data_IF_340046905458
#
_entry.id   IF_340046905458
#
_cell.length_a   1.000
_cell.length_b   1.000
_cell.length_c   1.000
_cell.angle_alpha   90.00
_cell.angle_beta   90.00
_cell.angle_gamma   90.00
#
_symmetry.space_group_name_H-M   'P 1'
#
loop_
_entity.id
_entity.type
_entity.pdbx_description
1 polymer ?
#
# COMPACT_ATOMS: atom_id res chain seq x y z
N UNK A 1 -25.18 -20.04 -37.33
CA UNK A 1 -24.36 -18.80 -36.93
C UNK A 1 -22.92 -18.72 -36.94
N UNK A 2 -22.18 -17.64 -37.48
CA UNK A 2 -20.69 -17.86 -37.40
C UNK A 2 -20.16 -17.37 -36.18
N UNK A 3 -19.22 -17.88 -35.69
CA UNK A 3 -19.05 -17.93 -34.17
C UNK A 3 -18.35 -16.20 -34.01
N UNK A 4 -18.00 -15.79 -35.10
CA UNK A 4 -17.35 -13.97 -35.53
C UNK A 4 -18.84 -13.56 -34.76
N UNK A 5 -20.38 -13.02 -35.67
CA UNK A 5 -21.70 -12.88 -35.46
C UNK A 5 -22.19 -12.89 -33.83
N UNK A 6 -21.71 -14.22 -33.28
CA UNK A 6 -21.93 -14.19 -32.15
C UNK A 6 -21.69 -13.78 -31.02
N UNK A 7 -19.97 -12.94 -30.80
CA UNK A 7 -19.36 -12.23 -30.01
C UNK A 7 -19.83 -11.09 -30.30
N UNK A 8 -19.94 -10.65 -31.89
CA UNK A 8 -20.14 -9.16 -31.89
C UNK A 8 -21.72 -8.08 -31.57
N UNK A 9 -22.28 -9.52 -31.19
CA UNK A 9 -24.04 -9.40 -30.72
C UNK A 9 -24.04 -9.32 -29.03
N UNK A 10 -23.20 -10.07 -28.30
CA UNK A 10 -23.25 -10.79 -27.64
C UNK A 10 -22.95 -9.67 -26.47
N UNK A 11 -21.33 -9.17 -26.44
CA UNK A 11 -20.99 -8.45 -25.45
C UNK A 11 -21.24 -7.32 -25.38
N UNK A 12 -21.78 -6.59 -24.33
CA UNK A 12 -22.78 -5.52 -23.69
C UNK A 12 -21.35 -4.53 -23.24
N UNK A 13 -21.06 -3.63 -22.90
CA UNK A 13 -20.20 -2.53 -22.91
C UNK A 13 -20.64 -2.00 -21.73
N UNK A 14 -20.74 -1.23 -20.97
CA UNK A 14 -21.19 0.34 -20.66
C UNK A 14 -20.16 1.66 -20.78
N UNK A 15 -21.05 2.67 -21.48
CA UNK A 15 -19.80 3.58 -22.69
C UNK A 15 -21.14 4.69 -21.38
N UNK A 16 -19.67 5.85 -21.01
CA UNK A 16 -19.90 7.16 -21.00
C UNK A 16 -20.19 8.51 -21.59
N UNK A 17 -20.55 8.73 -21.66
CA UNK A 17 -20.68 10.44 -21.85
C UNK A 17 -19.65 11.33 -21.54
N UNK A 18 -18.43 11.02 -21.85
CA UNK A 18 -17.68 11.80 -20.55
C UNK A 18 -16.89 11.72 -19.44
N UNK A 19 -15.97 11.54 -18.73
CA UNK A 19 -15.05 10.59 -17.58
C UNK A 19 -16.23 11.35 -16.44
N UNK A 20 -16.85 12.65 -16.31
CA UNK A 20 -17.65 13.45 -15.39
C UNK A 20 -18.91 12.77 -15.10
N UNK A 21 -19.19 12.09 -16.18
CA UNK A 21 -20.67 11.23 -16.18
C UNK A 21 -20.51 10.01 -15.68
N UNK A 22 -21.64 9.76 -14.79
CA UNK A 22 -21.89 8.48 -13.73
C UNK A 22 -22.81 7.76 -14.37
N UNK A 23 -23.86 8.36 -15.33
CA UNK A 23 -25.42 7.29 -16.05
C UNK A 23 -24.76 6.59 -17.35
N UNK A 24 -24.06 5.16 -16.92
CA UNK A 24 -23.85 4.41 -18.10
C UNK A 24 -24.76 4.34 -19.49
N UNK A 25 -24.49 3.81 -20.62
CA UNK A 25 -25.22 3.61 -21.73
C UNK A 25 -24.62 2.45 -21.86
N UNK A 26 -25.34 1.10 -21.90
CA UNK A 26 -24.91 -0.29 -22.64
C UNK A 26 -24.96 -0.04 -23.97
N UNK A 27 -23.74 -0.23 -24.53
CA UNK A 27 -23.48 -0.27 -26.51
C UNK A 27 -23.26 -1.72 -26.81
N UNK A 28 -22.73 -2.29 -27.56
CA UNK A 28 -22.51 -3.98 -28.49
C UNK A 28 -21.39 -2.95 -28.79
N UNK A 29 -20.05 -4.65 -28.64
CA UNK A 29 -18.84 -4.52 -29.26
C UNK A 29 -18.47 -3.65 -30.48
N UNK A 30 -19.61 -4.06 -31.80
CA UNK A 30 -19.67 -3.23 -32.72
C UNK A 30 -19.56 -1.98 -32.65
N UNK A 31 -21.05 -1.69 -31.99
CA UNK A 31 -20.76 -0.37 -31.15
C UNK A 31 -19.76 0.66 -31.17
N UNK A 32 -18.62 0.13 -29.79
CA UNK A 32 -17.48 0.28 -29.56
C UNK A 32 -16.45 0.22 -30.86
N UNK A 33 -16.66 -0.18 -32.02
CA UNK A 33 -15.83 -0.43 -32.83
C UNK A 33 -15.68 1.16 -33.97
N UNK A 34 -17.28 0.73 -33.98
CA UNK A 34 -17.65 1.81 -34.91
C UNK A 34 -17.67 3.75 -34.25
N UNK A 35 -17.23 3.46 -32.72
CA UNK A 35 -17.03 4.93 -32.24
C UNK A 35 -15.90 5.01 -32.08
N UNK A 36 -15.21 4.15 -32.30
CA UNK A 36 -13.12 4.36 -32.69
C UNK A 36 -12.88 4.85 -33.83
N UNK A 37 -13.80 4.18 -35.22
CA UNK A 37 -13.13 4.64 -36.31
C UNK A 37 -13.78 5.44 -36.81
N UNK A 38 -15.11 5.59 -36.77
CA UNK A 38 -16.16 6.81 -37.07
C UNK A 38 -16.56 8.12 -36.30
N UNK A 39 -16.48 8.10 -35.62
CA UNK A 39 -17.47 8.73 -34.45
C UNK A 39 -16.65 10.47 -34.64
N UNK A 40 -17.58 11.23 -35.26
CA UNK A 40 -16.88 12.71 -35.56
C UNK A 40 -16.63 13.47 -34.29
N UNK A 41 -17.39 13.20 -33.17
CA UNK A 41 -17.00 13.65 -32.13
C UNK A 41 -15.87 13.30 -30.94
N UNK A 42 -15.86 12.10 -31.31
CA UNK A 42 -14.79 11.22 -30.72
C UNK A 42 -13.15 11.78 -31.76
N UNK A 43 -13.54 11.98 -32.94
CA UNK A 43 -12.43 12.56 -33.72
C UNK A 43 -11.80 14.29 -33.16
N UNK A 44 -13.65 14.97 -33.00
CA UNK A 44 -13.08 16.39 -32.86
C UNK A 44 -12.13 16.43 -31.67
N UNK A 45 -12.47 15.48 -30.11
CA UNK A 45 -11.85 15.82 -29.17
C UNK A 45 -10.69 14.91 -29.37
N UNK A 46 -10.19 13.89 -30.22
CA UNK A 46 -8.92 13.38 -30.34
C UNK A 46 -7.79 14.51 -31.12
N UNK A 47 -8.74 15.43 -32.11
CA UNK A 47 -8.11 16.39 -32.58
C UNK A 47 -7.57 17.75 -32.10
N UNK A 48 -8.44 18.12 -31.25
CA UNK A 48 -8.79 19.36 -30.11
C UNK A 48 -7.40 18.98 -29.42
N UNK A 49 -7.51 17.65 -28.69
CA UNK A 49 -6.36 17.10 -27.32
C UNK A 49 -4.76 17.41 -27.86
N UNK A 50 -4.58 17.02 -29.32
CA UNK A 50 -3.63 16.35 -30.13
C UNK A 50 -3.15 17.80 -30.40
N UNK A 51 -3.41 18.89 -30.68
CA UNK A 51 -3.27 20.05 -30.76
C UNK A 51 -3.24 20.98 -29.80
N UNK A 52 -3.69 21.18 -28.54
CA UNK A 52 -3.55 21.79 -27.56
C UNK A 52 -2.58 21.24 -27.00
N UNK A 53 -1.93 19.61 -27.02
CA UNK A 53 -0.73 18.86 -26.52
C UNK A 53 0.66 19.12 -27.34
N UNK A 54 0.40 19.66 -28.44
CA UNK A 54 1.66 20.29 -29.24
C UNK A 54 1.96 21.93 -29.02
N UNK A 55 0.89 22.68 -28.57
CA UNK A 55 0.85 24.00 -28.32
C UNK A 55 1.28 24.20 -26.79
N UNK A 56 0.94 23.36 -26.07
CA UNK A 56 1.72 22.99 -24.63
C UNK A 56 0.80 23.63 -23.60
N UNK A 57 -0.42 23.11 -24.36
CA UNK A 57 -1.64 23.78 -23.45
C UNK A 57 -2.34 22.52 -22.49
N UNK A 58 -1.67 22.20 -21.76
CA UNK A 58 -2.10 20.95 -20.86
C UNK A 58 -3.45 20.82 -20.26
N UNK A 59 -3.92 22.01 -19.69
CA UNK A 59 -5.63 22.18 -19.38
C UNK A 59 -6.21 22.09 -20.12
N UNK A 60 -5.99 22.67 -21.14
CA UNK A 60 -7.20 22.41 -22.48
C UNK A 60 -7.17 21.15 -22.49
N UNK A 61 -5.77 20.51 -22.72
CA UNK A 61 -6.00 19.14 -23.58
C UNK A 61 -6.66 17.99 -22.87
N UNK A 62 -6.56 18.52 -21.48
CA UNK A 62 -7.08 17.33 -20.23
C UNK A 62 -8.51 17.68 -20.16
N UNK A 63 -9.30 19.10 -20.59
CA UNK A 63 -10.40 19.02 -20.64
C UNK A 63 -10.90 18.39 -21.93
N UNK A 64 -10.57 18.14 -23.10
CA UNK A 64 -11.14 17.94 -24.10
C UNK A 64 -11.03 15.86 -23.62
N UNK A 65 -9.89 15.66 -23.10
CA UNK A 65 -9.93 14.25 -22.48
C UNK A 65 -10.84 13.87 -21.84
N UNK A 66 -11.16 14.89 -21.43
CA UNK A 66 -12.22 14.23 -20.13
C UNK A 66 -13.89 14.39 -20.52
N UNK A 67 -14.46 15.13 -21.74
CA UNK A 67 -15.44 16.01 -22.36
C UNK A 67 -15.26 14.33 -23.24
N UNK A 68 -14.32 13.57 -24.07
CA UNK A 68 -14.60 12.75 -25.11
C UNK A 68 -14.98 11.16 -24.32
N UNK A 69 -15.71 10.68 -25.04
CA UNK A 69 -16.48 9.28 -24.17
C UNK A 69 -15.37 8.69 -23.97
N UNK A 70 -16.07 7.47 -23.24
CA UNK A 70 -15.17 6.54 -22.47
C UNK A 70 -16.31 5.50 -22.15
N UNK A 71 -15.28 4.10 -21.97
CA UNK A 71 -16.19 2.62 -22.06
C UNK A 71 -15.67 1.98 -20.51
N UNK A 72 -16.01 1.23 -20.00
CA UNK A 72 -15.49 0.04 -19.21
C UNK A 72 -15.60 -0.83 -19.70
N UNK A 73 -14.19 -1.36 -19.84
CA UNK A 73 -14.24 -3.11 -20.96
C UNK A 73 -14.32 -4.23 -20.10
N UNK A 74 -14.15 -4.17 -18.49
CA UNK A 74 -14.24 -5.60 -18.04
C UNK A 74 -15.46 -5.60 -17.19
N UNK A 75 -16.06 -4.64 -16.99
CA UNK A 75 -17.41 -4.82 -16.34
C UNK A 75 -18.59 -3.78 -17.13
N UNK A 76 -20.05 -4.21 -17.10
CA UNK A 76 -20.93 -3.14 -17.10
C UNK A 76 -21.55 -2.88 -15.93
N UNK A 77 -22.21 -1.81 -15.57
CA UNK A 77 -22.61 -0.72 -14.74
C UNK A 77 -24.29 -0.90 -14.62
N UNK A 78 -24.99 -1.18 -13.66
CA UNK A 78 -26.33 -0.56 -13.67
C UNK A 78 -26.48 1.00 -13.53
N UNK A 79 -26.14 1.80 -12.59
CA UNK A 79 -26.16 2.91 -11.91
C UNK A 79 -25.07 3.09 -11.88
N UNK A 80 -24.00 4.52 -11.83
CA UNK A 80 -22.53 4.72 -11.33
C UNK A 80 -21.02 4.17 -11.94
N UNK A 81 -20.52 3.97 -11.83
CA UNK A 81 -19.24 3.28 -12.06
C UNK A 81 -18.12 3.03 -11.23
N UNK A 82 -18.59 2.78 -10.10
CA UNK A 82 -18.13 1.99 -9.13
C UNK A 82 -17.82 1.00 -8.44
N UNK A 83 -17.66 0.33 -7.73
CA UNK A 83 -17.61 -1.57 -7.22
C UNK A 83 -18.91 -1.53 -7.10
N UNK A 84 -19.47 -0.78 -6.90
CA UNK A 84 -20.72 -1.51 -5.80
C UNK A 84 -21.94 -1.09 -7.03
N UNK A 85 -22.02 -0.57 -8.22
CA UNK A 85 -23.10 -0.56 -9.33
C UNK A 85 -22.27 -1.18 -10.71
N UNK A 86 -21.63 -2.49 -9.98
CA UNK A 86 -21.62 -3.40 -10.81
C UNK A 86 -22.07 -4.18 -11.10
N UNK A 87 -22.67 -4.44 -12.72
CA UNK A 87 -23.99 -5.17 -13.16
C UNK A 87 -23.38 -6.70 -13.76
N UNK A 88 -22.25 -6.61 -14.39
CA UNK A 88 -21.97 -8.05 -14.84
C UNK A 88 -20.60 -8.11 -15.07
N UNK A 89 -19.91 -9.10 -15.57
CA UNK A 89 -18.68 -8.92 -16.17
C UNK A 89 -18.55 -9.88 -17.81
N UNK A 90 -17.45 -8.82 -18.32
CA UNK A 90 -17.72 -8.82 -19.46
C UNK A 90 -16.72 -10.04 -20.33
N UNK A 91 -15.95 -10.41 -19.65
CA UNK A 91 -15.01 -11.90 -20.15
C UNK A 91 -14.11 -10.54 -21.00
N UNK A 92 -13.86 -9.42 -21.07
CA UNK A 92 -12.46 -8.63 -21.54
C UNK A 92 -11.74 -7.79 -20.50
N UNK A 93 -10.48 -7.84 -21.18
CA UNK A 93 -9.65 -7.02 -20.06
C UNK A 93 -8.56 -6.34 -20.98
N UNK A 94 -7.72 -5.32 -20.16
CA UNK A 94 -7.18 -4.19 -21.28
C UNK A 94 -5.77 -3.58 -20.70
N UNK A 95 -4.96 -3.79 -21.37
CA UNK A 95 -3.56 -2.89 -21.66
C UNK A 95 -3.63 -1.69 -22.07
N UNK A 96 -2.73 -1.28 -21.54
CA UNK A 96 -2.36 0.10 -21.86
C UNK A 96 -0.99 0.31 -21.69
N UNK A 97 -0.63 0.76 -23.04
CA UNK A 97 0.95 0.60 -23.09
C UNK A 97 0.78 2.41 -23.41
N UNK A 98 1.36 3.23 -22.43
CA UNK A 98 2.14 4.69 -22.30
C UNK A 98 3.23 5.37 -22.68
N UNK A 99 3.21 6.19 -23.38
CA UNK A 99 4.61 6.85 -23.81
C UNK A 99 5.44 6.02 -24.83
N UNK A 100 4.96 5.53 -25.86
CA UNK A 100 5.31 4.09 -27.08
C UNK A 100 6.35 5.79 -27.73
N UNK A 101 7.52 5.40 -27.65
CA UNK A 101 8.12 6.57 -28.91
C UNK A 101 7.78 6.39 -30.00
N UNK A 102 7.43 7.88 -30.72
CA UNK A 102 7.50 7.82 -31.90
C UNK A 102 7.83 6.72 -33.41
N UNK A 103 9.26 6.84 -33.31
CA UNK A 103 9.99 6.21 -34.29
C UNK A 103 9.63 4.61 -33.97
N UNK A 104 9.52 4.18 -33.03
CA UNK A 104 8.61 2.89 -32.51
C UNK A 104 7.44 2.84 -32.70
N UNK A 105 6.51 3.61 -32.53
CA UNK A 105 5.02 3.42 -32.62
C UNK A 105 4.47 2.11 -33.96
N UNK A 106 5.17 2.27 -35.26
CA UNK A 106 4.63 1.62 -36.25
C UNK A 106 5.75 0.28 -35.67
N UNK A 107 6.45 0.04 -35.32
CA UNK A 107 6.96 -1.58 -34.95
C UNK A 107 6.33 -1.92 -33.60
N UNK A 108 5.81 -0.87 -32.69
CA UNK A 108 5.35 -1.74 -31.72
C UNK A 108 3.51 -2.33 -32.03
N UNK A 109 2.54 -1.81 -32.73
CA UNK A 109 1.85 -1.79 -33.39
C UNK A 109 1.69 -2.82 -34.75
N UNK A 110 2.51 -3.08 -35.18
CA UNK A 110 2.96 -4.45 -36.19
C UNK A 110 2.83 -5.71 -35.40
N UNK A 111 3.61 -5.90 -33.95
CA UNK A 111 3.67 -6.31 -33.09
C UNK A 111 2.90 -7.25 -32.37
N UNK A 112 1.88 -6.18 -31.94
CA UNK A 112 0.55 -6.02 -31.04
C UNK A 112 -0.62 -6.84 -31.99
N UNK A 113 -0.78 -6.32 -33.34
CA UNK A 113 -1.37 -6.66 -34.41
C UNK A 113 -1.34 -8.12 -34.60
N UNK A 114 0.18 -8.91 -34.41
CA UNK A 114 0.74 -9.86 -34.80
C UNK A 114 0.03 -11.14 -33.78
N UNK A 115 -0.01 -10.59 -32.52
CA UNK A 115 -0.12 -11.18 -31.37
C UNK A 115 -1.66 -11.82 -31.29
N UNK A 116 -1.53 -13.19 -31.29
CA UNK A 116 -3.03 -14.17 -31.20
C UNK A 116 -3.62 -13.56 -30.44
N UNK A 117 -3.53 -12.99 -28.78
CA UNK A 117 -4.35 -12.51 -28.28
C UNK A 117 -4.98 -11.07 -28.42
N UNK A 118 -4.81 -10.57 -29.10
CA UNK A 118 -4.97 -9.16 -29.54
C UNK A 118 -6.03 -9.45 -29.89
N UNK A 119 -7.83 -8.93 -29.71
CA UNK A 119 -8.89 -9.09 -30.26
C UNK A 119 -9.04 -7.14 -30.81
N UNK A 120 -8.80 -6.58 -30.11
CA UNK A 120 -8.65 -5.04 -30.51
C UNK A 120 -7.62 -4.36 -30.14
N UNK A 121 -6.98 -3.49 -31.04
CA UNK A 121 -6.11 -2.20 -30.73
C UNK A 121 -5.84 -1.06 -31.51
N UNK A 122 -5.97 0.22 -30.72
CA UNK A 122 -6.22 1.27 -31.24
C UNK A 122 -5.02 2.28 -30.50
N UNK A 123 -4.86 3.66 -30.87
CA UNK A 123 -4.07 4.46 -30.47
C UNK A 123 -4.90 5.27 -28.91
N UNK A 124 -4.04 5.65 -28.42
CA UNK A 124 -5.04 6.20 -27.57
C UNK A 124 -4.75 8.35 -27.58
N UNK A 125 -5.66 8.75 -27.00
CA UNK A 125 -6.16 10.33 -27.44
C UNK A 125 -4.98 11.35 -27.68
N UNK A 126 -3.91 10.53 -26.67
CA UNK A 126 -2.35 11.49 -26.98
C UNK A 126 -2.05 11.28 -28.09
N UNK A 127 -2.01 9.62 -28.66
CA UNK A 127 -1.55 9.35 -29.89
C UNK A 127 -0.24 8.86 -29.55
N UNK A 128 0.62 8.86 -28.32
CA UNK A 128 2.01 8.35 -27.90
C UNK A 128 1.45 7.14 -27.24
N UNK A 129 -0.06 6.35 -27.00
CA UNK A 129 -0.23 5.05 -26.64
C UNK A 129 -0.84 4.14 -27.27
N UNK A 130 -0.79 2.60 -26.75
CA UNK A 130 -1.61 1.86 -27.52
C UNK A 130 -3.03 1.50 -26.36
N UNK A 131 -3.95 0.86 -27.10
CA UNK A 131 -4.56 0.49 -26.48
C UNK A 131 -4.93 -0.80 -26.47
N UNK A 132 -5.22 -1.94 -25.60
CA UNK A 132 -5.27 -3.29 -26.30
C UNK A 132 -6.11 -3.82 -25.44
N UNK A 133 -7.21 -4.89 -26.15
CA UNK A 133 -8.06 -5.17 -25.48
C UNK A 133 -7.94 -6.77 -25.91
N UNK A 134 -8.21 -8.09 -25.04
CA UNK A 134 -8.37 -8.89 -25.11
C UNK A 134 -9.61 -10.02 -24.58
N UNK A 135 -9.32 -11.10 -24.60
CA UNK A 135 -10.50 -11.98 -23.93
C UNK A 135 -9.59 -13.09 -22.90
N UNK A 136 -10.19 -13.32 -22.08
CA UNK A 136 -10.48 -14.30 -21.12
C UNK A 136 -11.83 -14.96 -20.83
N UNK A 137 -11.56 -15.97 -19.97
CA UNK A 137 -12.40 -17.23 -19.57
C UNK A 137 -11.94 -17.15 -17.88
N UNK A 138 -12.95 -18.21 -17.26
CA UNK A 138 -12.59 -18.35 -15.65
C UNK A 138 -13.37 -17.49 -15.07
N UNK A 139 -14.51 -17.18 -15.15
CA UNK A 139 -15.48 -15.96 -14.86
C UNK A 139 -16.75 -16.86 -13.84
N UNK A 140 -17.08 -16.49 -12.95
CA UNK A 140 -18.37 -17.13 -12.66
C UNK A 140 -19.40 -16.46 -11.93
N UNK A 141 -20.48 -16.79 -11.23
CA UNK A 141 -21.51 -15.58 -10.79
C UNK A 141 -21.12 -15.28 -9.49
N UNK A 142 -19.87 -15.56 -8.96
CA UNK A 142 -19.32 -15.09 -7.63
C UNK A 142 -18.17 -13.65 -7.90
N UNK A 143 -18.81 -12.39 -7.90
CA UNK A 143 -17.75 -11.26 -8.12
C UNK A 143 -16.10 -11.30 -6.87
N UNK A 144 -16.25 -12.00 -6.12
CA UNK A 144 -15.42 -12.07 -5.16
C UNK A 144 -14.23 -13.01 -6.27
N UNK A 145 -14.65 -14.01 -7.13
CA UNK A 145 -13.89 -15.08 -7.74
C UNK A 145 -13.67 -14.22 -8.88
N UNK A 146 -14.22 -13.54 -9.55
CA UNK A 146 -14.28 -12.29 -10.82
C UNK A 146 -12.72 -11.85 -10.73
N UNK A 147 -12.98 -10.56 -9.45
CA UNK A 147 -11.78 -9.97 -9.34
C UNK A 147 -10.36 -10.69 -9.29
N UNK A 148 -10.37 -11.95 -8.77
CA UNK A 148 -8.93 -12.61 -8.93
C UNK A 148 -8.84 -13.00 -10.06
N UNK A 149 -9.92 -13.59 -10.71
CA UNK A 149 -9.54 -13.96 -11.85
C UNK A 149 -8.83 -12.91 -13.27
N UNK A 150 -9.33 -11.67 -12.90
CA UNK A 150 -9.31 -10.60 -13.50
C UNK A 150 -8.11 -10.14 -13.53
N UNK A 151 -7.37 -10.58 -11.82
CA UNK A 151 -5.82 -9.86 -11.49
C UNK A 151 -5.04 -10.94 -12.03
N UNK A 152 -5.30 -11.72 -12.05
CA UNK A 152 -4.41 -12.69 -12.29
C UNK A 152 -4.25 -12.82 -13.84
N UNK A 153 -5.53 -12.95 -14.55
CA UNK A 153 -5.32 -12.37 -16.04
C UNK A 153 -4.18 -11.20 -16.75
N UNK A 154 -4.86 -10.52 -16.11
CA UNK A 154 -4.41 -9.01 -16.22
C UNK A 154 -2.72 -9.12 -15.81
N UNK A 155 -2.65 -9.43 -14.69
CA UNK A 155 -0.70 -9.38 -14.68
C UNK A 155 -0.11 -10.41 -15.38
N UNK A 156 -0.76 -11.51 -15.98
CA UNK A 156 -0.09 -12.43 -16.77
C UNK A 156 -0.14 -11.35 -18.46
N UNK A 157 -1.02 -10.96 -19.40
CA UNK A 157 -1.36 -10.58 -20.12
C UNK A 157 -0.69 -8.87 -20.13
N UNK A 158 -0.37 -8.30 -19.28
CA UNK A 158 0.30 -7.11 -19.34
C UNK A 158 1.69 -6.92 -19.21
N UNK A 159 2.48 -8.42 -18.44
CA UNK A 159 3.72 -8.71 -18.71
C UNK A 159 4.05 -9.50 -19.95
N UNK A 160 3.24 -10.03 -20.63
CA UNK A 160 2.89 -10.69 -21.78
C UNK A 160 3.66 -9.02 -23.28
N UNK A 161 2.92 -8.27 -23.17
CA UNK A 161 3.06 -7.26 -24.33
C UNK A 161 4.06 -6.36 -23.71
N UNK A 162 4.30 -5.94 -22.37
CA UNK A 162 5.33 -5.35 -22.01
C UNK A 162 6.45 -6.19 -22.77
N UNK A 163 6.38 -7.96 -22.26
CA UNK A 163 7.74 -8.25 -23.11
C UNK A 163 7.91 -8.10 -24.77
N UNK A 164 6.91 -8.25 -25.23
CA UNK A 164 6.83 -8.23 -26.24
C UNK A 164 6.99 -7.14 -27.06
N UNK A 165 6.36 -6.21 -26.95
CA UNK A 165 7.30 -4.95 -26.96
C UNK A 165 8.08 -3.86 -26.67
N UNK A 166 8.23 -4.39 -25.60
CA UNK A 166 9.56 -3.75 -24.76
C UNK A 166 9.45 -2.09 -24.21
N UNK A 167 7.92 -2.00 -24.09
CA UNK A 167 7.06 -0.74 -23.75
C UNK A 167 7.21 -0.99 -22.45
N UNK A 168 6.96 0.48 -21.67
CA UNK A 168 6.21 0.12 -20.21
C UNK A 168 4.66 0.23 -20.68
N UNK A 169 3.93 -0.62 -19.74
CA UNK A 169 2.49 -0.58 -19.14
C UNK A 169 1.92 -0.23 -18.13
N UNK A 170 0.50 0.34 -18.13
CA UNK A 170 0.37 0.90 -17.15
C UNK A 170 -0.22 0.01 -16.01
N UNK A 171 0.19 -0.48 -15.03
CA UNK A 171 -0.21 -1.30 -13.69
C UNK A 171 -1.78 -1.05 -13.34
N UNK A 172 -2.26 0.05 -13.57
CA UNK A 172 -3.63 0.70 -12.50
C UNK A 172 -4.86 0.01 -13.76
N UNK A 173 -4.62 -0.91 -15.11
CA UNK A 173 -5.56 -1.28 -15.54
C UNK A 173 -6.14 -2.59 -15.26
N UNK A 174 -5.23 -3.18 -13.79
CA UNK A 174 -5.53 -3.92 -12.62
C UNK A 174 -7.27 -3.83 -12.35
N UNK A 175 -7.58 -2.81 -12.11
CA UNK A 175 -9.00 -2.30 -11.59
C UNK A 175 -9.97 -2.75 -12.95
N UNK A 176 -10.54 -3.13 -12.20
CA UNK A 176 -12.12 -3.73 -13.50
C UNK A 176 -12.54 -2.96 -13.86
N UNK A 177 -13.18 -1.64 -13.00
CA UNK A 177 -13.70 -0.65 -13.27
C UNK A 177 -13.16 0.25 -13.47
N UNK A 178 -12.23 0.44 -14.40
CA UNK A 178 -11.11 1.40 -15.32
C UNK A 178 -11.88 1.69 -16.35
N UNK A 179 -12.27 2.98 -16.35
CA UNK A 179 -12.51 3.35 -18.15
C UNK A 179 -11.66 4.03 -18.30
N UNK A 180 -11.82 3.11 -19.84
CA UNK A 180 -10.70 3.62 -21.37
C UNK A 180 -11.15 5.05 -21.75
N UNK A 181 -10.78 5.81 -22.25
CA UNK A 181 -11.14 7.05 -22.73
C UNK A 181 -11.08 6.51 -24.27
N UNK A 182 -12.15 7.08 -25.00
CA UNK A 182 -11.94 6.36 -26.53
C UNK A 182 -11.30 7.56 -27.52
N UNK A 183 -10.57 7.30 -28.65
CA UNK A 183 -9.70 8.10 -29.09
C UNK A 183 -10.25 7.54 -30.52
N UNK A 184 -10.45 9.14 -31.82
CA UNK A 184 -10.22 8.69 -33.30
C UNK A 184 -9.31 7.70 -33.71
N UNK A 185 -9.09 6.38 -34.30
CA UNK A 185 -8.40 5.86 -34.63
C UNK A 185 -9.19 5.59 -36.40
N UNK A 186 -8.90 5.59 -37.13
CA UNK A 186 -9.40 5.23 -38.67
C UNK A 186 -8.75 3.47 -38.70
N UNK A 187 -7.51 3.66 -38.43
CA UNK A 187 -6.47 2.07 -38.51
C UNK A 187 -6.64 1.18 -37.07
N UNK A 188 -8.23 1.16 -36.55
CA UNK A 188 -8.21 0.56 -35.28
C UNK A 188 -8.31 -0.72 -36.07
N UNK A 189 -7.61 -1.68 -35.41
CA UNK A 189 -7.25 -3.23 -35.18
C UNK A 189 -7.96 -3.87 -34.65
N UNK A 190 -9.17 -4.50 -35.82
CA UNK A 190 -10.09 -6.01 -35.01
C UNK A 190 -9.80 -7.20 -35.56
N UNK A 191 -9.42 -8.22 -34.47
CA UNK A 191 -9.19 -9.77 -35.00
C UNK A 191 -10.58 -10.48 -33.95
N UNK A 192 -11.75 -10.69 -34.62
CA UNK A 192 -12.70 -11.72 -34.37
C UNK A 192 -12.39 -13.14 -33.57
N UNK A 193 -11.22 -13.64 -34.14
CA UNK A 193 -10.11 -14.99 -34.19
C UNK A 193 -9.36 -14.76 -33.06
N UNK A 194 -9.14 -13.76 -32.26
CA UNK A 194 -8.04 -13.69 -30.81
C UNK A 194 -8.52 -14.46 -30.36
N UNK A 195 -7.12 -15.17 -29.92
CA UNK A 195 -7.05 -16.46 -28.95
C UNK A 195 -7.70 -15.91 -27.54
N UNK A 196 -8.63 -16.65 -26.76
CA UNK A 196 -8.85 -16.51 -25.51
C UNK A 196 -7.74 -16.41 -24.45
N UNK A 197 -7.54 -16.07 -23.39
CA UNK A 197 -6.38 -16.31 -22.33
C UNK A 197 -7.38 -17.17 -21.53
N UNK A 198 -6.49 -18.33 -21.42
CA UNK A 198 -7.05 -19.13 -20.34
C UNK A 198 -6.55 -19.02 -18.80
N UNK A 199 -7.50 -18.37 -18.35
CA UNK A 199 -7.75 -18.46 -16.79
C UNK A 199 -6.50 -19.68 -16.12
N UNK A 200 -6.80 -20.85 -16.24
CA UNK A 200 -6.38 -21.81 -15.76
C UNK A 200 -4.87 -22.39 -15.69
N UNK A 201 -4.86 -22.44 -17.04
CA UNK A 201 -3.45 -22.26 -17.54
C UNK A 201 -1.90 -20.93 -16.58
N UNK A 202 -2.97 -20.12 -16.88
CA UNK A 202 -2.44 -18.66 -16.39
C UNK A 202 -1.93 -18.71 -14.74
N UNK A 203 -3.29 -19.17 -13.93
CA UNK A 203 -2.88 -19.61 -12.61
C UNK A 203 -2.04 -20.51 -12.41
N UNK A 204 -2.11 -21.45 -12.99
CA UNK A 204 -1.00 -22.60 -13.00
C UNK A 204 0.46 -21.99 -12.84
N UNK A 205 0.57 -21.33 -13.90
CA UNK A 205 1.92 -20.69 -14.12
C UNK A 205 2.52 -20.13 -13.20
N UNK A 206 1.71 -19.08 -12.82
CA UNK A 206 1.48 -17.80 -11.63
C UNK A 206 2.17 -18.50 -10.12
N UNK A 207 1.97 -20.21 -10.12
CA UNK A 207 1.37 -20.75 -8.75
C UNK A 207 3.27 -21.44 -8.55
N UNK A 208 3.45 -21.70 -9.85
CA UNK A 208 4.41 -22.56 -10.24
C UNK A 208 5.90 -21.55 -9.73
N UNK A 209 5.77 -19.89 -10.74
CA UNK A 209 6.27 -18.98 -10.55
C UNK A 209 6.64 -18.64 -9.17
N UNK A 210 5.67 -18.71 -8.63
CA UNK A 210 6.15 -18.14 -7.13
C UNK A 210 6.31 -19.47 -6.02
N UNK A 211 6.37 -20.56 -6.21
CA UNK A 211 7.27 -21.63 -5.85
C UNK A 211 8.56 -21.94 -6.32
N UNK A 212 8.60 -21.45 -7.41
CA UNK A 212 10.48 -21.09 -7.55
C UNK A 212 10.96 -20.12 -7.04
N UNK A 213 10.28 -18.85 -6.86
CA UNK A 213 10.70 -18.03 -6.14
C UNK A 213 11.23 -18.27 -4.74
N UNK A 214 9.55 -18.80 -3.89
CA UNK A 214 10.19 -19.17 -2.82
C UNK A 214 11.04 -19.82 -2.19
N UNK A 215 11.35 -21.02 -3.23
CA UNK A 215 12.66 -21.81 -3.18
C UNK A 215 14.23 -21.19 -3.52
N UNK A 216 13.95 -20.48 -4.59
CA UNK A 216 15.34 -19.53 -4.95
C UNK A 216 15.74 -18.51 -3.68
N UNK A 217 14.70 -18.48 -2.92
CA UNK A 217 14.65 -17.52 -1.54
C UNK A 217 15.14 -18.22 -0.35
N UNK A 218 14.46 -19.66 0.12
CA UNK A 218 14.83 -20.73 0.77
C UNK A 218 16.50 -21.08 0.42
N UNK A 219 16.91 -21.38 -0.66
CA UNK A 219 18.48 -21.52 -1.03
C UNK A 219 19.57 -20.49 -0.65
N UNK A 220 19.26 -19.28 -0.91
CA UNK A 220 20.20 -18.39 -0.44
C UNK A 220 19.87 -17.80 0.64
N UNK A 221 18.92 -17.75 1.56
CA UNK A 221 18.73 -17.64 2.80
C UNK A 221 19.72 -19.12 3.59
N UNK A 222 19.90 -20.27 3.03
CA UNK A 222 20.03 -21.52 3.60
C UNK A 222 21.81 -21.38 3.23
N UNK A 223 22.48 -20.51 1.94
CA UNK A 223 23.63 -20.34 1.47
C UNK A 223 24.26 -19.27 2.64
N UNK A 224 23.55 -18.35 2.62
CA UNK A 224 23.98 -16.85 3.67
C UNK A 224 24.20 -17.28 4.92
N UNK A 225 23.61 -18.31 5.77
CA UNK A 225 24.02 -18.92 7.01
C UNK A 225 24.88 -19.63 6.35
N UNK A 226 25.22 -20.64 5.93
CA UNK A 226 26.35 -21.51 5.15
C UNK A 226 28.06 -20.69 5.11
N UNK A 227 27.54 -19.23 4.29
CA UNK A 227 28.92 -18.35 4.07
C UNK A 227 29.49 -18.02 5.13
N UNK A 228 28.42 -17.58 6.25
CA UNK A 228 29.12 -17.34 7.55
C UNK A 228 29.68 -17.80 8.67
N UNK A 229 28.86 -19.17 8.74
CA UNK A 229 29.59 -20.08 9.32
C UNK A 229 31.09 -20.74 8.73
N UNK A 230 31.08 -20.59 7.76
CA UNK A 230 32.58 -20.78 6.99
C UNK A 230 33.66 -19.60 7.15
N UNK A 231 33.25 -18.36 7.03
CA UNK A 231 33.67 -17.40 6.79
C UNK A 231 34.50 -17.15 8.46
N UNK A 232 33.34 -17.53 9.10
CA UNK A 232 33.76 -17.63 11.07
C UNK A 232 34.88 -18.69 11.34
N UNK A 233 34.67 -20.16 10.15
CA UNK A 233 35.31 -21.15 10.67
C UNK A 233 37.11 -20.87 9.81
N UNK A 234 36.89 -20.23 8.86
CA UNK A 234 38.24 -19.55 7.98
C UNK A 234 38.84 -18.76 9.39
N UNK A 235 38.70 -17.86 9.25
CA UNK A 235 38.93 -17.09 10.60
C UNK A 235 39.37 -17.35 11.70
N UNK A 236 39.36 -18.48 12.09
CA UNK A 236 39.57 -19.03 13.06
C UNK A 236 40.96 -20.08 12.88
N UNK A 237 41.05 -20.23 11.66
CA UNK A 237 41.89 -21.20 10.66
C UNK A 237 42.94 -20.08 10.41
N UNK A 238 42.96 -19.22 10.51
CA UNK A 238 44.06 -18.12 10.05
C UNK A 238 43.78 -17.98 8.26
N UNK A 239 42.86 -18.58 7.52
CA UNK A 239 42.93 -18.03 6.32
C UNK A 239 41.96 -16.87 5.64
N UNK A 240 42.33 -15.88 5.67
CA UNK A 240 42.56 -14.67 4.60
C UNK A 240 42.29 -14.60 3.35
N UNK A 241 41.19 -13.86 2.87
CA UNK A 241 40.73 -13.61 1.16
C UNK A 241 42.59 -12.38 0.69
N UNK A 242 43.44 -12.58 0.62
CA UNK A 242 44.59 -12.58 0.45
C UNK A 242 45.09 -12.06 -0.81
N UNK A 243 45.81 -11.13 -1.58
CA UNK A 243 46.76 -11.13 -2.59
C UNK A 243 47.55 -12.69 -2.72
N UNK A 244 48.05 -13.47 -3.60
CA UNK A 244 48.54 -14.57 -4.20
C UNK A 244 47.71 -16.17 -3.01
N UNK A 245 46.88 -15.69 -2.51
CA UNK A 245 46.02 -16.69 -1.82
C UNK A 245 44.40 -16.94 -1.68
N UNK A 246 44.33 -16.17 -3.05
CA UNK A 246 42.60 -16.28 -3.48
C UNK A 246 42.25 -17.74 -3.77
N UNK A 247 42.70 -18.31 -4.35
CA UNK A 247 42.68 -20.26 -4.76
C UNK A 247 42.32 -20.90 -3.37
N UNK A 248 42.83 -20.69 -2.61
CA UNK A 248 43.19 -21.36 -0.93
C UNK A 248 42.01 -20.80 -0.45
N UNK A 249 41.46 -19.32 -0.67
CA UNK A 249 40.38 -19.30 0.56
C UNK A 249 38.91 -19.79 -0.34
N UNK A 250 39.44 -19.54 -1.82
CA UNK A 250 37.69 -19.96 -2.54
C UNK A 250 37.55 -21.40 -2.15
N UNK A 251 38.78 -21.99 -2.35
CA UNK A 251 38.92 -23.78 -2.34
C UNK A 251 38.34 -24.01 -1.00
N UNK A 252 39.07 -23.85 -0.36
CA UNK A 252 38.58 -23.30 1.79
C UNK A 252 36.76 -23.35 1.78
N UNK A 253 36.51 -22.34 1.28
CA UNK A 253 34.75 -21.78 1.20
C UNK A 253 34.24 -22.98 0.55
N UNK A 254 34.71 -23.03 -0.47
CA UNK A 254 33.81 -24.59 -1.38
C UNK A 254 33.68 -25.41 -0.44
N UNK A 255 34.69 -25.50 -0.05
CA UNK A 255 34.80 -27.25 0.69
C UNK A 255 33.57 -27.04 1.98
N UNK A 256 33.75 -25.99 2.80
CA UNK A 256 32.71 -25.87 3.69
C UNK A 256 31.47 -25.48 3.25
N UNK A 257 31.48 -25.14 2.32
CA UNK A 257 29.79 -24.89 1.69
C UNK A 257 29.07 -25.57 1.48
N UNK A 258 29.90 -26.92 0.60
CA UNK A 258 29.50 -27.82 0.04
C UNK A 258 29.13 -29.12 1.88
N UNK A 259 30.24 -28.97 2.19
CA UNK A 259 29.92 -29.79 3.85
C UNK A 259 28.49 -28.99 4.49
N UNK A 260 28.72 -27.79 4.25
CA UNK A 260 27.39 -26.90 5.12
C UNK A 260 25.78 -27.14 4.06
N UNK A 261 25.96 -27.87 3.36
CA UNK A 261 25.13 -28.47 2.35
C UNK A 261 24.15 -27.22 1.52
N UNK A 262 24.98 -26.39 1.26
CA UNK A 262 24.31 -25.24 0.41
C UNK A 262 24.37 -25.77 -1.23
N UNK A 263 23.05 -24.89 -2.04
CA UNK A 263 23.12 -25.62 -3.19
C UNK A 263 23.94 -25.04 -4.11
N UNK A 264 24.42 -25.98 -5.36
CA UNK A 264 25.69 -25.65 -5.81
C UNK A 264 25.77 -24.15 -6.68
N UNK A 265 24.45 -24.25 -7.99
CA UNK A 265 24.59 -23.02 -8.63
C UNK A 265 23.96 -21.58 -7.84
N UNK A 266 23.91 -22.04 -6.65
CA UNK A 266 23.29 -20.71 -5.64
C UNK A 266 24.71 -20.24 -5.23
N UNK A 267 25.68 -20.85 -4.87
CA UNK A 267 26.95 -20.97 -4.09
C UNK A 267 27.60 -20.15 -5.16
N UNK A 268 27.75 -21.03 -6.55
CA UNK A 268 28.72 -20.62 -8.04
C UNK A 268 28.31 -18.87 -7.91
N UNK A 269 26.68 -18.50 -8.02
CA UNK A 269 26.26 -17.52 -8.47
C UNK A 269 26.56 -16.94 -7.37
N UNK A 270 26.53 -17.20 -6.02
CA UNK A 270 27.56 -16.32 -5.16
C UNK A 270 29.14 -15.57 -5.14
N UNK A 271 29.21 -16.68 -5.66
CA UNK A 271 30.85 -16.59 -5.62
C UNK A 271 30.79 -15.58 -6.69
N UNK A 272 30.33 -15.69 -8.21
CA UNK A 272 30.62 -14.64 -9.18
C UNK A 272 30.60 -13.35 -8.75
N UNK A 273 29.22 -13.09 -7.94
CA UNK A 273 29.20 -11.65 -7.68
C UNK A 273 30.12 -11.20 -5.91
N UNK A 274 30.74 -12.20 -5.23
CA UNK A 274 31.33 -11.96 -4.23
C UNK A 274 33.26 -11.81 -4.60
N UNK A 275 33.44 -12.52 -5.68
CA UNK A 275 35.22 -12.52 -5.64
C UNK A 275 35.03 -11.78 -7.07
N UNK A 276 34.42 -10.78 -7.69
CA UNK A 276 34.89 -9.98 -9.41
C UNK A 276 36.16 -10.36 -9.43
N UNK A 277 36.38 -9.89 -8.62
CA UNK A 277 38.31 -9.25 -8.66
C UNK A 277 39.11 -10.97 -9.05
N UNK A 278 38.10 -11.78 -8.72
CA UNK A 278 38.96 -13.68 -9.16
C UNK A 278 37.81 -13.85 -10.13
N UNK A 279 37.97 -14.35 -11.71
CA UNK A 279 37.16 -14.69 -12.50
C UNK A 279 37.11 -16.11 -12.29
N UNK A 280 37.88 -16.81 -11.83
CA UNK A 280 38.23 -18.26 -11.80
C UNK A 280 37.49 -19.02 -10.26
N UNK A 281 36.83 -18.22 -9.48
CA UNK A 281 36.01 -18.10 -8.22
C UNK A 281 35.05 -19.47 -8.42
N UNK A 282 34.14 -19.00 -9.60
CA UNK A 282 32.78 -20.15 -9.72
C UNK A 282 33.64 -21.79 -10.49
N UNK A 283 34.75 -21.88 -10.97
CA UNK A 283 35.05 -22.72 -11.52
C UNK A 283 35.73 -23.38 -10.39
N UNK A 284 36.61 -22.69 -9.24
CA UNK A 284 37.04 -23.60 -8.27
C UNK A 284 35.61 -24.20 -7.00
N UNK A 285 34.69 -23.51 -6.98
CA UNK A 285 33.60 -23.52 -6.20
C UNK A 285 32.73 -25.10 -6.70
N UNK A 286 32.71 -25.01 -7.91
CA UNK A 286 31.91 -25.57 -8.85
C UNK A 286 32.91 -27.21 -8.39
N UNK A 287 33.74 -27.11 -8.85
CA UNK A 287 34.80 -28.34 -8.39
C UNK A 287 34.81 -28.96 -7.12
N UNK A 288 34.98 -28.29 -5.73
CA UNK A 288 34.61 -28.49 -4.68
C UNK A 288 33.40 -29.13 -4.09
N UNK A 289 32.04 -28.97 -5.57
CA UNK A 289 30.81 -29.48 -5.43
C UNK A 289 31.02 -31.00 -5.66
N UNK A 290 32.09 -31.35 -6.55
CA UNK A 290 31.61 -32.90 -6.59
C UNK A 290 31.92 -33.95 -6.13
N UNK A 291 32.36 -34.09 -4.67
CA UNK A 291 32.59 -34.84 -4.05
C UNK A 291 31.32 -34.66 -3.00
N UNK A 292 30.19 -36.05 -3.32
CA UNK A 292 28.93 -35.71 -2.85
C UNK A 292 28.70 -36.59 -2.08
N UNK A 293 29.81 -37.20 -1.04
CA UNK A 293 30.22 -37.95 -0.01
C UNK A 293 29.63 -36.71 1.13
N UNK A 294 30.39 -35.63 1.04
CA UNK A 294 30.68 -34.70 2.19
C UNK A 294 29.30 -33.41 2.24
N UNK A 295 28.40 -34.06 1.09
CA UNK A 295 27.37 -32.85 1.17
C UNK A 295 26.48 -32.80 1.99
N UNK A 296 26.30 -31.87 3.00
CA UNK A 296 24.90 -31.79 3.85
C UNK A 296 25.44 -32.18 5.40
N UNK A 297 26.95 -32.82 5.46
CA UNK A 297 27.07 -33.80 6.12
C UNK A 297 27.43 -32.33 7.66
N UNK A 298 27.46 -31.67 7.81
CA UNK A 298 27.59 -30.44 8.63
C UNK A 298 26.93 -29.70 9.09
N UNK A 299 26.16 -29.43 10.16
CA UNK A 299 25.19 -28.27 10.08
C UNK A 299 26.24 -27.02 10.71
N UNK A 300 25.18 -25.83 10.27
CA UNK A 300 26.40 -24.72 10.03
C UNK A 300 25.94 -24.07 11.40
N UNK A 301 26.88 -23.67 12.38
CA UNK A 301 26.57 -23.15 13.91
C UNK A 301 26.35 -21.75 13.44
N UNK A 302 25.54 -21.13 13.27
CA UNK A 302 25.08 -20.14 13.57
C UNK A 302 25.46 -19.35 14.90
N UNK A 303 26.94 -19.08 15.07
CA UNK A 303 27.38 -18.06 16.27
C UNK A 303 26.92 -16.75 16.19
N UNK A 304 26.43 -15.93 15.10
CA UNK A 304 25.95 -15.19 15.29
C UNK A 304 24.64 -14.42 15.56
N UNK A 305 23.45 -15.56 16.12
CA UNK A 305 22.57 -15.44 16.63
C UNK A 305 23.01 -14.93 18.11
N UNK A 306 23.02 -13.57 18.32
CA UNK A 306 23.05 -13.40 19.76
C UNK A 306 21.12 -13.95 20.07
N UNK A 307 21.55 -14.29 21.34
CA UNK A 307 20.01 -14.76 21.65
C UNK A 307 18.91 -13.66 21.57
N UNK A 308 17.79 -13.85 21.21
CA UNK A 308 17.12 -12.85 21.14
C UNK A 308 16.16 -12.30 22.84
N UNK A 309 16.32 -11.71 23.01
CA UNK A 309 16.13 -10.98 24.14
C UNK A 309 14.58 -11.90 24.43
N UNK A 310 14.26 -12.54 25.80
CA UNK A 310 12.90 -13.31 26.43
C UNK A 310 12.34 -11.60 25.97
N UNK A 311 10.46 -12.07 26.27
CA UNK A 311 9.86 -11.26 26.60
C UNK A 311 9.87 -10.53 28.03
N UNK A 312 10.45 -11.47 28.86
CA UNK A 312 10.43 -11.18 30.49
C UNK A 312 11.17 -9.86 30.58
N UNK A 313 12.98 -10.09 30.42
CA UNK A 313 13.45 -9.65 30.01
C UNK A 313 13.89 -8.27 29.35
N UNK A 314 12.96 -8.05 28.16
CA UNK A 314 12.62 -6.84 27.48
C UNK A 314 11.67 -6.11 28.42
N UNK A 315 10.92 -6.78 29.06
CA UNK A 315 9.59 -5.85 30.28
C UNK A 315 10.68 -5.51 31.14
N UNK A 316 11.39 -6.13 31.91
CA UNK A 316 11.97 -5.70 33.05
C UNK A 316 13.25 -4.65 32.31
N UNK A 317 13.56 -4.44 31.50
CA UNK A 317 14.32 -3.52 31.38
C UNK A 317 13.89 -2.63 30.86
N UNK A 318 12.72 -2.25 29.93
CA UNK A 318 11.80 -1.07 30.12
C UNK A 318 11.38 -0.22 31.37
N UNK A 319 10.55 -1.67 32.01
CA UNK A 319 9.95 -1.09 33.65
C UNK A 319 11.15 -0.60 34.24
N UNK A 320 12.27 -0.53 34.41
CA UNK A 320 13.65 -0.08 34.94
C UNK A 320 13.74 1.30 34.03
N UNK A 321 13.51 1.82 32.93
CA UNK A 321 14.16 2.93 32.38
C UNK A 321 12.87 3.72 32.59
N UNK A 322 11.69 3.30 32.67
CA UNK A 322 10.74 4.32 32.31
C UNK A 322 9.24 3.84 32.62
N UNK A 323 8.41 4.77 32.94
CA UNK A 323 6.85 3.86 33.03
C UNK A 323 6.02 4.38 31.87
N UNK A 324 5.08 3.52 31.21
CA UNK A 324 4.44 4.10 30.09
C UNK A 324 2.91 3.76 30.17
N UNK A 325 2.04 4.92 29.40
CA UNK A 325 0.91 4.54 29.32
C UNK A 325 -0.14 5.57 28.00
N UNK A 326 -1.08 4.99 27.75
CA UNK A 326 -1.89 5.00 26.67
C UNK A 326 -2.89 5.86 26.98
N UNK A 327 -2.40 6.86 26.32
CA UNK A 327 -3.54 7.91 26.47
C UNK A 327 -5.07 7.80 25.34
N UNK A 328 -5.97 7.24 25.85
CA UNK A 328 -7.29 7.02 25.19
C UNK A 328 -7.93 8.41 24.33
N UNK A 329 -6.98 9.53 24.73
CA UNK A 329 -7.78 10.69 24.01
C UNK A 329 -6.90 10.99 22.36
N UNK A 330 -5.71 10.76 22.99
CA UNK A 330 -4.85 11.90 22.17
C UNK A 330 -4.97 10.34 20.92
N UNK A 331 -4.56 9.08 21.31
CA UNK A 331 -4.26 7.65 20.99
C UNK A 331 -2.56 7.37 21.00
N UNK A 332 -1.63 8.38 21.56
CA UNK A 332 -0.35 8.39 21.83
C UNK A 332 0.09 7.50 22.86
N UNK A 333 1.17 6.67 22.88
CA UNK A 333 1.83 6.26 24.04
C UNK A 333 2.61 7.08 24.75
N UNK A 334 2.29 7.05 26.02
CA UNK A 334 3.02 8.34 26.64
C UNK A 334 4.22 7.52 27.73
N UNK A 335 5.06 8.33 28.22
CA UNK A 335 6.98 7.82 29.05
C UNK A 335 6.86 8.79 29.77
N UNK A 336 7.33 8.04 31.14
CA UNK A 336 7.70 9.03 31.91
C UNK A 336 9.00 8.01 32.48
N UNK A 337 10.52 9.06 32.24
CA UNK A 337 11.67 8.44 32.35
C UNK A 337 11.54 8.38 34.50
N UNK A 338 12.26 7.45 34.60
CA UNK A 338 12.39 7.22 36.28
C UNK A 338 13.68 8.74 36.98
N UNK A 339 13.24 9.51 36.90
CA UNK A 339 14.21 11.10 37.31
C UNK A 339 12.88 11.14 38.72
N UNK A 340 13.89 12.33 38.96
CA UNK A 340 13.84 12.70 40.57
C UNK A 340 12.41 13.84 40.65
N UNK A 341 11.70 14.36 38.83
CA UNK A 341 10.57 14.70 38.78
C UNK A 341 9.94 14.01 37.40
N UNK A 342 9.19 12.99 37.86
CA UNK A 342 9.20 12.29 36.30
C UNK A 342 7.96 13.26 35.74
N UNK A 343 8.06 13.41 34.18
CA UNK A 343 7.21 14.28 33.33
C UNK A 343 6.93 12.80 32.22
N UNK A 344 5.26 13.34 32.27
CA UNK A 344 4.57 12.39 31.19
C UNK A 344 4.73 13.26 29.50
N UNK A 345 5.70 12.45 28.49
CA UNK A 345 5.72 13.04 27.54
C UNK A 345 5.23 12.31 26.00
N UNK A 346 5.03 12.23 25.44
CA UNK A 346 4.88 11.45 24.18
C UNK A 346 6.24 10.53 23.57
N UNK A 347 5.72 9.36 23.69
CA UNK A 347 6.62 8.56 23.36
C UNK A 347 7.39 8.80 21.63
N UNK A 348 8.74 8.75 21.66
CA UNK A 348 8.93 9.05 20.12
C UNK A 348 9.93 8.02 19.67
N UNK A 349 10.16 8.41 18.31
CA UNK A 349 11.12 7.16 17.42
C UNK A 349 12.28 7.45 18.15
N UNK A 350 12.75 8.35 18.42
CA UNK A 350 14.31 8.52 18.94
C UNK A 350 14.27 7.76 20.20
N UNK A 351 13.20 7.39 21.11
CA UNK A 351 12.84 7.13 22.56
C UNK A 351 12.74 5.38 22.12
N UNK A 352 12.40 5.15 20.97
CA UNK A 352 12.35 4.04 21.24
C UNK A 352 13.80 3.40 19.89
N UNK A 353 14.63 4.06 19.51
CA UNK A 353 15.58 3.75 18.95
C UNK A 353 16.66 3.89 19.98
N UNK A 354 16.80 4.23 21.12
CA UNK A 354 17.32 4.52 22.20
C UNK A 354 17.44 3.24 22.44
N UNK A 355 16.30 3.16 23.34
CA UNK A 355 15.94 1.64 23.78
C UNK A 355 16.63 0.32 23.03
N UNK A 356 16.36 0.13 21.63
CA UNK A 356 16.86 -0.59 20.38
C UNK A 356 18.02 -0.62 20.51
N UNK A 357 19.05 0.66 20.54
CA UNK A 357 20.52 0.84 20.85
C UNK A 357 21.09 0.01 21.97
N UNK A 358 20.60 0.80 23.26
CA UNK A 358 21.09 -0.03 24.91
C UNK A 358 20.75 -1.76 24.89
N UNK A 359 19.66 -2.25 24.39
CA UNK A 359 19.49 -3.57 24.57
C UNK A 359 20.44 -4.46 23.75
N UNK A 360 20.84 -3.86 22.77
CA UNK A 360 21.48 -4.58 21.26
C UNK A 360 22.85 -4.66 21.87
N UNK A 361 23.26 -3.27 22.15
CA UNK A 361 24.71 -2.93 23.09
C UNK A 361 25.16 -3.85 24.37
N UNK A 362 24.22 -3.67 25.04
CA UNK A 362 24.43 -3.98 26.84
C UNK A 362 23.90 -5.38 26.90
N UNK A 363 22.53 -6.23 26.58
CA UNK A 363 21.96 -7.10 27.24
C UNK A 363 22.03 -8.34 25.87
N UNK A 364 21.12 -7.91 24.63
CA UNK A 364 21.04 -9.14 23.77
C UNK A 364 20.17 -8.55 22.49
N UNK A 365 20.23 -9.80 21.61
CA UNK A 365 19.47 -8.93 20.24
C UNK A 365 17.98 -8.50 20.57
N UNK A 366 17.61 -7.83 20.00
CA UNK A 366 16.15 -7.62 19.69
C UNK A 366 15.72 -6.69 19.03
N UNK A 367 14.80 -6.79 17.68
CA UNK A 367 14.18 -5.75 16.46
C UNK A 367 13.93 -5.05 17.02
N UNK A 368 13.61 -4.00 16.79
CA UNK A 368 12.90 -2.55 16.70
C UNK A 368 11.08 -2.64 16.74
N UNK A 369 11.14 -3.85 16.30
CA UNK A 369 9.64 -4.42 15.85
C UNK A 369 9.16 -5.40 17.20
N UNK A 370 9.58 -5.74 18.07
CA UNK A 370 9.27 -6.38 19.09
C UNK A 370 9.44 -5.27 20.37
N UNK A 371 9.76 -4.38 20.25
CA UNK A 371 10.02 -2.91 21.01
C UNK A 371 8.09 -2.78 20.98
N UNK A 372 8.09 -2.15 19.57
CA UNK A 372 6.80 -1.76 19.38
C UNK A 372 6.08 -2.57 19.56
N UNK A 373 5.53 -3.19 19.34
CA UNK A 373 4.25 -4.61 19.46
C UNK A 373 4.19 -4.48 20.90
N UNK A 374 5.54 -4.84 21.87
CA UNK A 374 5.13 -4.79 23.40
C UNK A 374 4.38 -3.68 23.73
N UNK A 375 4.76 -2.45 23.35
CA UNK A 375 4.40 -0.84 23.77
C UNK A 375 2.80 -0.62 23.42
N UNK A 376 2.36 -1.22 21.90
CA UNK A 376 1.06 -1.22 21.70
C UNK A 376 -0.05 -2.69 21.95
N UNK A 377 0.90 -3.20 23.01
CA UNK A 377 -0.28 -4.19 23.52
C UNK A 377 -0.69 -4.34 25.21
N UNK A 378 -1.11 -4.76 25.84
CA UNK A 378 -1.99 -4.82 27.04
C UNK A 378 -0.71 -4.56 28.03
N UNK A 379 0.34 -5.02 27.94
CA UNK A 379 1.31 -3.99 28.80
C UNK A 379 2.34 -2.62 29.10
N UNK A 380 1.04 -1.80 28.51
CA UNK A 380 0.54 -0.50 28.27
C UNK A 380 -0.44 -0.40 29.08
N UNK A 381 -0.64 0.18 30.25
CA UNK A 381 -2.14 0.58 30.71
C UNK A 381 -2.86 1.54 29.93
N UNK A 382 -4.04 1.40 29.79
CA UNK A 382 -4.72 2.50 29.23
C UNK A 382 -5.18 3.71 30.32
N UNK A 383 -4.28 4.78 29.66
CA UNK A 383 -4.79 6.11 30.90
C UNK A 383 -6.05 6.99 30.16
N UNK A 384 -7.02 7.43 30.82
CA UNK A 384 -7.65 8.72 30.28
C UNK A 384 -7.59 9.88 30.94
N UNK A 385 -6.91 10.49 30.41
CA UNK A 385 -6.81 12.41 31.74
C UNK A 385 -8.02 12.70 31.76
N UNK A 386 -9.00 12.94 31.19
CA UNK A 386 -10.11 13.16 31.84
C UNK A 386 -10.95 12.66 32.94
N UNK A 387 -10.57 11.05 33.09
CA UNK A 387 -11.40 10.46 34.30
C UNK A 387 -10.57 10.26 35.80
N UNK A 388 -9.00 10.44 35.08
CA UNK A 388 -8.01 10.69 36.05
C UNK A 388 -8.34 12.08 36.49
N UNK A 389 -8.08 12.77 36.02
CA UNK A 389 -8.49 14.67 36.03
C UNK A 389 -9.64 14.94 37.52
N UNK A 390 -10.76 14.45 36.69
CA UNK A 390 -12.09 14.15 37.55
C UNK A 390 -12.57 13.32 38.79
N UNK A 391 -11.40 12.66 38.36
CA UNK A 391 -11.32 11.37 39.86
C UNK A 391 -10.07 12.29 41.12
N UNK A 392 -9.54 13.26 40.69
CA UNK A 392 -8.69 13.57 41.92
C UNK A 392 -9.49 14.60 42.51
N UNK A 393 -10.95 14.95 41.84
CA UNK A 393 -11.54 16.25 42.45
C UNK A 393 -12.74 15.18 44.06
N UNK A 394 -12.58 16.12 45.06
CA UNK A 394 -13.57 15.82 46.22
C UNK A 394 -15.56 15.49 46.00
N UNK A 395 -15.52 15.08 46.89
CA UNK A 395 -17.10 14.51 45.85
C UNK A 395 -18.09 15.87 46.02
N UNK A 396 -19.06 15.75 45.00
CA UNK A 396 -19.68 17.17 45.17
C UNK A 396 -20.90 16.94 46.43
N UNK A 397 -20.84 18.19 47.20
CA UNK A 397 -21.32 18.50 48.48
C UNK A 397 -23.11 17.74 48.45
N UNK A 398 -23.68 17.55 47.27
CA UNK A 398 -24.66 17.23 47.33
C UNK A 398 -25.18 19.29 47.38
N UNK A 399 -25.50 19.92 47.59
CA UNK A 399 -26.09 21.16 47.96
C UNK A 399 -25.92 22.02 46.61
N UNK A 400 -24.61 22.45 46.53
CA UNK A 400 -24.26 23.73 45.62
C UNK A 400 -24.14 23.35 44.25
N UNK A 401 -25.20 24.38 43.59
CA UNK A 401 -24.82 24.22 41.98
C UNK A 401 -23.33 24.92 41.79
N UNK A 402 -22.49 24.32 41.63
CA UNK A 402 -21.21 25.15 41.04
C UNK A 402 -21.37 25.33 39.58
N UNK A 403 -22.04 24.74 38.79
CA UNK A 403 -22.45 24.88 37.17
C UNK A 403 -23.28 26.47 37.38
N UNK A 404 -24.37 26.51 37.85
CA UNK A 404 -25.45 27.78 37.72
C UNK A 404 -24.52 28.81 38.26
N UNK A 405 -23.53 28.96 39.92
CA UNK A 405 -22.57 29.89 39.96
C UNK A 405 -21.90 30.16 38.91
N UNK A 406 -20.91 29.62 37.86
CA UNK A 406 -20.19 29.73 36.79
C UNK A 406 -21.15 30.41 35.71
N UNK A 407 -22.28 29.75 35.60
CA UNK A 407 -22.86 30.49 34.59
C UNK A 407 -23.49 32.07 34.80
N UNK A 408 -23.72 32.18 36.72
CA UNK A 408 -23.52 33.62 37.14
C UNK A 408 -22.22 34.72 36.57
N UNK A 409 -21.32 34.01 36.52
CA UNK A 409 -20.42 35.01 35.93
C UNK A 409 -20.68 35.66 34.73
N UNK A 410 -21.55 35.61 33.61
CA UNK A 410 -22.21 36.08 32.37
C UNK A 410 -23.41 36.40 32.65
N UNK A 411 -23.40 37.64 32.18
CA UNK A 411 -24.83 38.49 32.12
C UNK A 411 -24.98 38.75 30.44
N UNK A 412 -26.26 38.49 30.59
CA UNK A 412 -27.43 38.43 28.92
C UNK A 412 -27.57 40.41 28.63
N UNK A 413 -27.64 40.93 28.52
CA UNK A 413 -28.19 42.17 27.99
C UNK A 413 -29.71 42.17 28.73
N UNK A 414 -30.59 41.19 29.21
CA UNK A 414 -31.67 41.13 29.56
C UNK A 414 -31.79 39.93 31.26
N UNK A 415 -32.69 40.00 31.63
CA UNK A 415 -33.22 39.27 32.81
C UNK A 415 -33.33 38.06 32.41
N UNK A 416 -34.21 37.88 31.03
CA UNK A 416 -34.66 36.62 30.42
C UNK A 416 -33.64 35.87 29.73
N UNK A 417 -32.90 36.82 29.08
CA UNK A 417 -31.71 36.32 28.31
C UNK A 417 -30.52 35.45 29.03
N UNK A 418 -30.55 35.88 30.32
CA UNK A 418 -29.81 35.44 31.57
C UNK A 418 -30.32 34.14 31.61
N UNK A 419 -31.83 33.72 32.44
CA UNK A 419 -32.18 32.50 32.62
C UNK A 419 -31.62 31.62 30.87
N UNK A 420 -32.06 32.13 30.31
CA UNK A 420 -31.99 31.03 29.03
C UNK A 420 -30.00 30.97 28.64
N UNK A 421 -29.77 32.00 29.26
CA UNK A 421 -28.05 31.69 29.37
C UNK A 421 -27.77 30.32 30.59
N UNK A 422 -28.40 30.66 31.59
CA UNK A 422 -27.85 29.71 32.40
C UNK A 422 -28.73 27.88 32.10
N UNK A 423 -29.75 27.60 31.96
CA UNK A 423 -30.28 26.82 31.29
C UNK A 423 -29.66 25.89 30.14
N UNK A 424 -29.46 26.95 29.23
CA UNK A 424 -28.57 26.17 27.95
C UNK A 424 -26.66 25.93 28.19
N UNK A 425 -26.65 26.78 29.41
CA UNK A 425 -25.28 26.40 29.72
C UNK A 425 -24.76 25.14 30.46
N UNK A 426 -25.60 24.95 31.56
CA UNK A 426 -25.78 24.15 31.81
C UNK A 426 -26.18 22.60 31.26
N UNK A 427 -26.82 22.38 30.07
CA UNK A 427 -27.21 21.47 29.44
C UNK A 427 -25.28 21.36 28.54
N UNK A 428 -25.02 22.47 27.89
CA UNK A 428 -24.15 22.37 26.61
C UNK A 428 -22.72 21.54 28.19
N UNK A 429 -22.89 22.38 29.13
CA UNK A 429 -21.78 21.61 30.37
C UNK A 429 -21.71 20.19 30.79
N UNK A 430 -22.96 20.03 31.01
CA UNK A 430 -23.36 18.21 31.42
C UNK A 430 -22.66 17.71 30.00
N UNK A 431 -23.59 17.96 29.02
CA UNK A 431 -23.29 16.95 27.26
C UNK A 431 -21.83 17.06 27.29
N UNK A 432 -20.98 18.14 27.55
CA UNK A 432 -19.81 18.53 27.13
C UNK A 432 -19.18 17.14 28.07
N UNK A 433 -19.39 17.34 29.58
CA UNK A 433 -18.30 15.95 30.39
C UNK A 433 -19.16 14.95 30.43
N UNK A 434 -19.79 14.45 29.92
CA UNK A 434 -20.57 13.30 29.36
C UNK A 434 -19.85 12.97 28.37
N UNK A 435 -19.31 13.79 27.20
CA UNK A 435 -19.17 13.27 25.86
C UNK A 435 -17.52 13.37 26.53
N UNK A 436 -16.47 13.44 27.38
CA UNK A 436 -15.32 13.37 28.10
C UNK A 436 -15.12 11.75 28.93
N UNK A 437 -16.24 11.34 29.09
CA UNK A 437 -16.10 10.56 30.04
C UNK A 437 -16.74 9.27 29.58
N UNK A 438 -17.98 9.08 28.73
CA UNK A 438 -18.20 7.78 28.11
C UNK A 438 -18.12 8.18 26.17
N UNK A 439 -17.56 6.76 25.72
CA UNK A 439 -16.99 6.88 24.48
C UNK A 439 -18.42 7.05 23.55
N UNK A 440 -20.05 6.25 24.07
CA UNK A 440 -20.85 5.91 23.09
C UNK A 440 -21.56 7.83 23.10
N UNK A 441 -21.47 8.85 23.50
CA UNK A 441 -21.70 9.89 24.03
C UNK A 441 -21.72 11.01 22.77
N UNK A 442 -21.74 11.52 21.59
CA UNK A 442 -21.37 12.37 21.40
C UNK A 442 -22.47 13.87 21.46
N UNK A 443 -21.57 14.51 21.40
CA UNK A 443 -22.13 16.44 22.08
C UNK A 443 -21.79 16.96 20.73
N UNK A 444 -23.19 17.63 20.17
CA UNK A 444 -23.58 17.88 19.17
C UNK A 444 -23.62 19.76 19.22
N UNK A 445 -23.92 20.14 20.83
CA UNK A 445 -23.69 21.88 21.18
C UNK A 445 -22.53 22.51 20.91
N UNK A 446 -22.55 23.48 20.64
CA UNK A 446 -21.39 24.46 20.66
C UNK A 446 -21.97 25.99 21.48
N UNK A 447 -21.28 26.29 22.77
CA UNK A 447 -21.22 27.08 23.15
C UNK A 447 -20.62 28.55 22.23
N UNK A 448 -21.41 29.55 22.07
CA UNK A 448 -21.15 30.70 21.23
C UNK A 448 -21.88 32.28 22.10
N UNK A 449 -20.40 32.64 22.63
CA UNK A 449 -20.60 33.84 23.31
C UNK A 449 -20.13 34.91 22.34
N UNK A 450 -21.85 35.82 21.65
CA UNK A 450 -21.66 36.47 21.03
C UNK A 450 -21.82 38.10 22.21
N UNK A 451 -21.22 39.43 21.43
CA UNK A 451 -21.02 40.85 22.30
C UNK A 451 -19.63 41.37 21.44
N UNK A 452 -19.72 42.72 21.88
CA UNK A 452 -18.48 43.80 21.78
C UNK A 452 -16.90 42.53 21.94
N UNK A 453 -16.28 43.24 21.42
CA UNK A 453 -14.83 43.13 21.32
C UNK A 453 -14.37 43.73 22.82
N UNK A 454 -13.41 43.34 23.43
CA UNK A 454 -13.38 43.56 25.06
C UNK A 454 -14.06 43.12 26.23
N UNK A 455 -15.16 42.61 26.10
CA UNK A 455 -15.74 42.13 27.04
C UNK A 455 -15.34 40.72 27.82
N UNK A 456 -14.07 40.51 27.73
CA UNK A 456 -13.27 38.86 28.34
C UNK A 456 -13.75 37.94 27.93
N UNK A 457 -14.68 37.71 26.70
CA UNK A 457 -15.15 36.21 26.52
C UNK A 457 -14.28 35.38 25.73
N UNK A 458 -12.86 35.29 25.30
CA UNK A 458 -11.93 34.84 25.20
C UNK A 458 -11.30 34.73 26.57
N UNK A 459 -10.82 35.13 27.86
CA UNK A 459 -9.81 34.88 28.64
C UNK A 459 -11.51 34.32 29.82
N UNK A 460 -12.85 34.42 29.50
CA UNK A 460 -13.51 33.29 30.34
C UNK A 460 -13.63 32.26 29.78
N UNK A 461 -13.58 31.71 28.56
CA UNK A 461 -13.49 30.27 28.31
C UNK A 461 -12.05 30.33 28.32
N UNK A 462 -10.81 30.63 28.23
CA UNK A 462 -9.44 30.06 28.56
C UNK A 462 -9.59 29.67 30.09
N UNK A 463 -10.20 30.57 31.34
CA UNK A 463 -10.16 30.38 32.33
C UNK A 463 -11.35 28.95 32.28
N UNK A 464 -11.93 29.19 32.12
CA UNK A 464 -13.16 27.74 31.92
C UNK A 464 -12.30 26.76 31.71
N UNK A 465 -11.43 26.64 30.64
CA UNK A 465 -10.27 25.74 30.29
C UNK A 465 -9.37 25.05 31.13
N UNK A 466 -8.79 26.35 31.31
CA UNK A 466 -7.77 26.07 32.29
C UNK A 466 -7.92 25.17 33.23
N UNK A 467 -9.06 25.39 34.22
CA UNK A 467 -9.42 24.99 35.73
C UNK A 467 -9.69 23.72 35.29
N UNK A 468 -10.53 22.98 34.56
CA UNK A 468 -11.06 21.69 33.94
C UNK A 468 -10.00 21.17 33.48
N UNK A 469 -8.84 21.53 32.67
CA UNK A 469 -8.46 20.85 31.62
C UNK A 469 -6.78 21.00 32.32
N UNK A 470 -5.90 22.09 33.38
CA UNK A 470 -4.60 22.20 33.31
C UNK A 470 -4.09 20.70 33.61
N UNK A 471 -4.24 19.89 33.88
CA UNK A 471 -3.72 18.85 33.71
C UNK A 471 -3.49 17.84 32.49
N UNK A 472 -4.16 18.51 31.63
CA UNK A 472 -4.79 17.38 30.33
C UNK A 472 -3.37 17.90 29.37
N UNK A 473 -2.67 19.27 28.97
CA UNK A 473 -1.98 19.65 28.31
C UNK A 473 -0.56 19.62 28.41
N UNK A 474 0.50 19.49 27.56
CA UNK A 474 1.91 19.32 28.40
C UNK A 474 2.75 20.13 28.54
#
# INVERSE_FOLDING_TARGET
>A
MNKDEFFNSDVVLSCFDGLSNVHPVNITFQRLLNLVKTNPEIAHHTTLHRQYLKEGKKQAADREKKASPCVSVSVTFSDGKDKAHIESWTSLGMVDLDHVPAERMAEVLRLIRSDEHTLLCFTTISGEGIRILYRYNGLTDDASVNEKVHEVVFQAINRHYARLTGCKTDGKCKNATRLTVLAHDPEVYYNPQATECCYAKLQAACDDEKKNQQQKKGLRRQLATAVRAAEAELRNRDVQYAPHHHDEYIYQMGLLLNEYGADCETAVEWAARRFEDYPDAPRILRHCFKDTSKHGTRTPKDNSRKECISLTRLKEYLDKQAAFRKNTVTGFTEIAYHTEQPEWQDLTDRDLNSFWHHINEEISYCSLSDIRQLLESDYVPLFNPFTSCLSSYDEWDGQTDYIDQLASMVHAKTPEEDRFFHHYFKKWFVAMVASLLKEKVVNHEILVLIGRQGIFKTSWLNKLRNHLFFHITP
#
